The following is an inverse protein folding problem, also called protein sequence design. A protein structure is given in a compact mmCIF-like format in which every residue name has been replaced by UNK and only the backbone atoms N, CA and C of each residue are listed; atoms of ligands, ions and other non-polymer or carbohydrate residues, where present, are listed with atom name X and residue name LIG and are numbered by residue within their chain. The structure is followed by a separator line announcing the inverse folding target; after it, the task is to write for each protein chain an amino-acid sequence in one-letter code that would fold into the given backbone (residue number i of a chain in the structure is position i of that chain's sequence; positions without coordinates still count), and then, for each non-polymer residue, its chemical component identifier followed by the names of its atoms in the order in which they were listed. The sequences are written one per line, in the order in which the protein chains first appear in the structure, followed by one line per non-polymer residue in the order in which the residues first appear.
data_IF_535786436449
#
_entry.id   IF_535786436449
#
_cell.length_a   1.000
_cell.length_b   1.000
_cell.length_c   1.000
_cell.angle_alpha   90.00
_cell.angle_beta   90.00
_cell.angle_gamma   90.00
#
_symmetry.space_group_name_H-M   'P 1'
#
loop_
_entity.id
_entity.type
_entity.pdbx_description
1 polymer ?
#
# COMPACT_ATOMS: atom_id res chain seq x y z
N UNK A 1 -26.70 12.13 -16.67
CA UNK A 1 -24.83 11.60 -16.88
C UNK A 1 -24.18 10.84 -15.38
N UNK A 2 -24.43 11.96 -13.99
CA UNK A 2 -23.84 10.74 -13.30
C UNK A 2 -25.04 9.73 -12.57
N UNK A 3 -26.38 10.02 -12.38
CA UNK A 3 -26.92 8.92 -12.08
C UNK A 3 -26.76 7.02 -12.71
N UNK A 4 -26.05 7.21 -13.57
CA UNK A 4 -25.66 5.77 -13.93
C UNK A 4 -24.71 5.45 -13.82
N UNK A 5 -23.81 5.99 -12.96
CA UNK A 5 -22.43 5.83 -12.47
C UNK A 5 -23.10 4.72 -11.14
N UNK A 6 -23.86 4.95 -10.37
CA UNK A 6 -23.94 4.86 -9.40
C UNK A 6 -24.81 3.35 -9.54
N UNK A 7 -25.43 3.04 -10.74
CA UNK A 7 -25.75 1.79 -10.75
C UNK A 7 -24.85 0.89 -10.91
N UNK A 8 -24.04 0.77 -11.15
CA UNK A 8 -23.32 0.42 -12.33
C UNK A 8 -22.17 -0.10 -11.66
N UNK A 9 -21.86 0.64 -10.44
CA UNK A 9 -21.30 0.10 -8.91
C UNK A 9 -21.81 -0.99 -8.09
N UNK A 10 -22.85 -0.70 -8.34
CA UNK A 10 -24.16 -1.35 -7.31
C UNK A 10 -23.89 -2.81 -8.19
N UNK A 11 -24.06 -3.59 -9.24
CA UNK A 11 -24.12 -4.18 -9.88
C UNK A 11 -23.17 -5.02 -10.32
N UNK A 12 -21.75 -4.00 -10.22
CA UNK A 12 -20.44 -5.12 -9.95
C UNK A 12 -20.08 -5.61 -8.51
N UNK A 13 -20.65 -4.60 -7.32
CA UNK A 13 -20.73 -5.22 -6.12
C UNK A 13 -20.81 -6.95 -5.84
N UNK A 14 -22.44 -6.84 -6.34
CA UNK A 14 -22.93 -8.07 -6.30
C UNK A 14 -22.74 -8.99 -6.72
N UNK A 15 -21.91 -9.67 -7.31
CA UNK A 15 -21.37 -10.21 -8.31
C UNK A 15 -19.63 -11.09 -7.99
N UNK A 16 -19.17 -10.93 -7.08
CA UNK A 16 -18.36 -11.74 -6.80
C UNK A 16 -17.68 -12.01 -5.05
N UNK A 17 -18.29 -13.32 -4.93
CA UNK A 17 -17.16 -13.91 -3.35
C UNK A 17 -15.73 -13.71 -3.43
N UNK A 18 -15.68 -12.66 -4.10
CA UNK A 18 -13.58 -12.70 -3.55
C UNK A 18 -13.73 -11.73 -2.85
N UNK A 19 -12.76 -12.45 -1.97
CA UNK A 19 -11.64 -11.87 -1.07
C UNK A 19 -10.65 -10.17 -1.31
N UNK A 20 -11.31 -9.52 -2.34
CA UNK A 20 -10.65 -8.15 -2.69
C UNK A 20 -11.95 -7.34 -2.73
N UNK A 21 -11.48 -6.33 -2.40
CA UNK A 21 -11.99 -4.94 -2.35
C UNK A 21 -11.44 -3.99 -3.08
N UNK A 22 -11.60 -3.18 -4.38
CA UNK A 22 -11.13 -1.93 -4.07
C UNK A 22 -11.71 -0.60 -4.07
N UNK A 23 -11.12 -0.17 -3.05
CA UNK A 23 -11.83 1.11 -2.57
C UNK A 23 -11.27 2.05 -2.98
N UNK A 24 -12.25 3.41 -4.27
CA UNK A 24 -12.00 4.42 -4.69
C UNK A 24 -11.83 5.71 -3.61
N UNK A 25 -11.09 5.72 -2.73
CA UNK A 25 -10.46 7.00 -2.09
C UNK A 25 -8.91 7.43 -2.06
N UNK A 26 -8.78 8.60 -1.38
CA UNK A 26 -7.16 8.78 -0.65
C UNK A 26 -6.72 7.50 0.53
N UNK A 27 -6.02 7.05 -0.07
CA UNK A 27 -5.32 6.30 0.90
C UNK A 27 -4.99 6.45 2.99
N UNK A 28 -4.73 8.05 2.64
CA UNK A 28 -4.50 8.41 3.83
C UNK A 28 -6.27 8.55 4.15
N UNK A 29 -6.90 8.89 4.07
CA UNK A 29 -8.57 8.65 4.68
C UNK A 29 -8.66 7.24 4.82
N UNK A 30 -7.74 6.26 4.49
CA UNK A 30 -8.69 4.80 5.09
C UNK A 30 -8.15 4.16 5.85
N UNK A 31 -8.78 3.72 6.68
CA UNK A 31 -8.55 2.91 7.90
C UNK A 31 -7.62 1.32 7.71
N UNK A 32 -6.76 1.85 7.94
CA UNK A 32 -5.49 0.64 7.67
C UNK A 32 -5.11 -0.37 9.28
N UNK A 33 -6.10 -0.45 10.05
CA UNK A 33 -5.82 -0.95 10.85
C UNK A 33 -6.08 -2.50 11.50
N UNK A 34 -6.75 -2.83 10.36
CA UNK A 34 -7.26 -4.77 10.08
C UNK A 34 -5.84 -5.28 9.38
N UNK A 35 -4.75 -4.40 8.30
CA UNK A 35 -3.85 -4.85 8.02
C UNK A 35 -3.05 -5.27 8.49
N UNK A 36 -2.52 -6.73 7.61
CA UNK A 36 -1.20 -7.48 8.53
C UNK A 36 -0.30 -7.28 7.59
N UNK A 37 -0.46 -7.02 6.24
CA UNK A 37 0.61 -6.73 5.31
C UNK A 37 0.25 -5.50 4.33
N UNK A 38 1.45 -4.91 4.33
CA UNK A 38 1.17 -3.88 2.96
C UNK A 38 1.86 -3.74 1.78
N UNK A 39 1.41 -3.76 0.78
CA UNK A 39 2.59 -3.13 -0.30
C UNK A 39 2.37 -2.03 -0.84
N UNK A 40 3.47 -1.29 -0.66
CA UNK A 40 3.89 0.17 -1.47
C UNK A 40 4.34 -0.11 -3.15
N UNK A 41 4.12 0.91 -3.97
CA UNK A 41 5.45 1.37 -5.04
C UNK A 41 4.98 2.99 -5.24
N UNK A 42 5.37 4.01 -3.75
CA UNK A 42 5.25 5.27 -4.16
C UNK A 42 6.14 6.03 -4.30
N UNK A 43 6.14 7.42 -3.98
CA UNK A 43 7.43 8.32 -3.78
C UNK A 43 7.80 8.41 -2.69
N UNK A 44 9.21 8.56 -2.60
CA UNK A 44 9.68 9.06 -1.20
C UNK A 44 9.04 9.79 -0.38
N UNK A 45 8.95 10.69 -0.85
CA UNK A 45 8.12 12.11 0.00
C UNK A 45 6.75 11.35 0.49
N UNK A 46 5.89 10.78 -0.62
CA UNK A 46 4.65 10.30 0.00
C UNK A 46 4.91 8.61 1.18
N UNK A 47 5.88 8.30 0.85
CA UNK A 47 6.64 7.26 1.97
C UNK A 47 6.49 8.09 3.52
N UNK A 48 7.53 8.56 3.73
CA UNK A 48 7.92 9.78 4.81
C UNK A 48 6.37 9.79 5.12
N UNK A 49 5.65 10.90 4.59
CA UNK A 49 4.66 11.34 4.88
C UNK A 49 3.66 10.25 5.12
N UNK A 50 3.33 8.62 5.14
CA UNK A 50 2.52 8.21 5.42
C UNK A 50 3.03 7.50 6.91
N UNK A 51 4.48 7.81 7.23
CA UNK A 51 5.17 7.29 8.72
C UNK A 51 4.09 7.74 9.78
N UNK A 52 3.47 8.89 10.26
CA UNK A 52 2.42 9.47 11.18
C UNK A 52 1.09 8.23 11.23
N UNK A 53 0.64 8.15 10.11
CA UNK A 53 -0.48 7.24 10.02
C UNK A 53 -0.09 5.91 10.19
N UNK A 54 0.82 5.41 9.49
CA UNK A 54 1.24 3.64 9.70
C UNK A 54 1.51 3.94 11.53
N UNK A 55 2.10 4.27 12.10
CA UNK A 55 2.41 4.54 13.45
C UNK A 55 1.25 4.45 14.03
N UNK A 56 0.39 5.30 14.15
CA UNK A 56 -0.93 5.42 14.60
C UNK A 56 -1.70 4.46 14.57
N UNK A 57 -1.84 3.50 13.29
CA UNK A 57 -3.13 2.59 12.80
C UNK A 57 -2.67 0.95 12.84
N UNK A 58 -1.17 1.14 12.20
CA UNK A 58 -1.22 -0.56 12.45
C UNK A 58 -0.59 -0.96 13.83
N UNK A 59 -0.60 -2.13 13.50
CA UNK A 59 -0.62 -3.26 14.79
C UNK A 59 0.54 -3.64 15.10
N UNK A 60 1.37 -3.71 16.08
CA UNK A 60 2.47 -4.30 16.70
C UNK A 60 2.79 -5.61 15.68
N UNK A 61 4.21 -5.90 14.77
CA UNK A 61 4.14 -7.00 13.60
C UNK A 61 3.71 -6.55 12.85
N UNK A 62 2.75 -5.93 12.09
CA UNK A 62 2.38 -5.21 11.14
C UNK A 62 3.63 -5.10 9.48
N UNK A 63 3.66 -5.97 8.70
CA UNK A 63 4.83 -6.00 7.64
C UNK A 63 4.57 -4.69 6.35
N UNK A 64 5.21 -4.03 6.10
CA UNK A 64 5.16 -3.08 5.43
C UNK A 64 6.42 -3.61 4.39
N UNK A 65 6.13 -3.80 3.39
CA UNK A 65 7.07 -4.35 1.88
C UNK A 65 6.88 -3.19 1.01
N UNK A 66 8.59 -2.40 0.88
CA UNK A 66 8.15 -1.14 -0.17
C UNK A 66 8.68 -1.80 -1.52
N UNK A 67 8.59 -1.46 -2.71
CA UNK A 67 9.11 -1.21 -4.12
C UNK A 67 9.72 -0.03 -4.20
N UNK A 68 11.45 -0.13 -4.32
CA UNK A 68 12.29 1.03 -4.89
C UNK A 68 12.54 2.06 -4.29
N UNK A 69 11.43 1.95 -3.15
CA UNK A 69 11.49 3.27 -2.25
C UNK A 69 11.81 2.97 -0.90
N UNK A 70 12.33 3.70 -0.20
CA UNK A 70 12.59 3.51 1.02
C UNK A 70 12.19 4.53 1.97
N UNK A 71 12.06 4.59 2.88
CA UNK A 71 11.88 5.46 4.29
C UNK A 71 13.03 6.36 4.55
N UNK A 72 13.03 7.50 4.85
CA UNK A 72 14.12 8.22 5.71
C UNK A 72 14.61 8.00 6.81
N UNK A 73 13.72 8.44 7.42
CA UNK A 73 13.31 7.98 8.77
C UNK A 73 13.49 6.83 9.74
N UNK A 74 13.54 5.87 8.82
CA UNK A 74 13.17 4.30 9.49
C UNK A 74 13.90 3.21 8.92
N UNK A 75 14.29 2.28 9.87
CA UNK A 75 15.45 1.28 9.53
C UNK A 75 14.49 0.26 8.88
N UNK A 76 14.70 -0.30 7.52
CA UNK A 76 14.12 -1.64 6.91
C UNK A 76 14.92 -3.02 7.80
N UNK A 77 13.95 -3.81 7.87
CA UNK A 77 14.69 -5.04 8.45
C UNK A 77 15.43 -6.44 7.96
N UNK A 78 14.96 -5.92 6.28
CA UNK A 78 15.39 -6.43 4.90
C UNK A 78 15.62 -5.64 4.08
N UNK A 79 16.39 -5.55 3.35
CA UNK A 79 16.78 -5.10 1.93
C UNK A 79 16.93 -5.91 1.21
N UNK A 80 16.06 -6.00 -0.36
CA UNK A 80 16.31 -7.36 -0.96
C UNK A 80 16.23 -6.70 -2.14
N UNK A 81 17.27 -7.24 -3.18
CA UNK A 81 18.34 -6.36 -4.49
C UNK A 81 17.42 -8.00 -5.54
N UNK A 82 16.83 -7.43 -6.36
CA UNK A 82 16.06 -8.09 -7.36
C UNK A 82 16.93 -8.59 -8.58
N UNK A 83 18.56 -8.35 -8.42
CA UNK A 83 18.68 -8.51 -9.86
C UNK A 83 18.95 -8.08 -11.01
N UNK A 84 17.72 -7.14 -10.72
CA UNK A 84 16.63 -6.57 -11.95
C UNK A 84 17.32 -5.36 -13.19
N UNK A 85 17.41 -5.80 -14.51
CA UNK A 85 18.07 -5.29 -15.07
C UNK A 85 17.81 -3.42 -15.05
N UNK A 86 19.03 -2.81 -15.56
CA UNK A 86 18.63 -1.51 -15.64
C UNK A 86 17.73 -0.68 -16.10
N UNK A 87 17.21 -0.98 -16.92
CA UNK A 87 15.90 -0.43 -17.46
C UNK A 87 14.23 -0.91 -16.80
N UNK A 88 14.48 -2.58 -15.91
CA UNK A 88 13.47 -2.30 -15.25
C UNK A 88 13.31 -1.73 -14.13
N UNK A 89 11.88 -1.61 -13.63
CA UNK A 89 11.36 -0.77 -12.29
C UNK A 89 11.56 -1.77 -11.10
N UNK A 90 11.57 -1.39 -9.91
CA UNK A 90 11.48 -2.50 -8.35
C UNK A 90 12.74 -3.05 -8.49
N UNK A 91 13.82 -2.35 -8.53
CA UNK A 91 15.15 -3.15 -8.34
C UNK A 91 15.54 -3.73 -6.88
N UNK A 92 14.80 -2.85 -5.76
CA UNK A 92 14.97 -3.33 -4.83
C UNK A 92 13.54 -3.36 -4.14
N UNK A 93 13.56 -4.03 -3.08
CA UNK A 93 12.52 -4.41 -1.87
C UNK A 93 13.13 -3.96 -1.00
N UNK A 94 12.21 -3.18 0.16
CA UNK A 94 12.35 -2.54 1.46
C UNK A 94 11.29 -3.43 2.51
N UNK A 95 12.09 -4.21 2.75
CA UNK A 95 10.95 -4.32 4.54
C UNK A 95 11.06 -3.96 5.61
N UNK A 96 9.82 -3.71 6.17
CA UNK A 96 9.81 -3.00 7.23
C UNK A 96 8.43 -3.69 9.09
N UNK A 97 8.96 -3.36 9.64
CA UNK A 97 8.43 -3.68 10.91
C UNK A 97 7.60 -2.84 11.19
N UNK A 98 6.13 -2.80 11.79
CA UNK A 98 5.96 -1.60 12.24
C UNK A 98 4.88 -1.76 14.06
#
# INVERSE_FOLDING_TARGET
PLLVFNVRNWFFKRKNKSNISIIGKDFFDVNLSDATHIFTYLYPNVMDDLIPKLDKELKSGTRLISASFRFTGRREIEEIDLKRNNYQLAKKVYVYEF
#
